data_IF_765098350990
#
_entry.id   IF_765098350990
#
_cell.length_a   1.000
_cell.length_b   1.000
_cell.length_c   1.000
_cell.angle_alpha   90.00
_cell.angle_beta   90.00
_cell.angle_gamma   90.00
#
_symmetry.space_group_name_H-M   'P 1'
#
loop_
_entity.id
_entity.type
_entity.pdbx_description
1 polymer ?
#
# COMPACT_ATOMS: atom_id res chain seq x y z
N UNK A 1 41.25 -25.32 -7.78
CA UNK A 1 40.17 -23.86 -7.46
C UNK A 1 39.16 -23.87 -8.29
N UNK A 2 37.94 -23.89 -7.22
CA UNK A 2 36.61 -24.18 -7.71
C UNK A 2 35.94 -22.95 -7.86
N UNK A 3 35.73 -22.93 -9.33
CA UNK A 3 34.98 -21.61 -9.93
C UNK A 3 33.55 -21.87 -9.02
N UNK A 4 33.39 -21.66 -7.77
CA UNK A 4 32.19 -20.89 -7.45
C UNK A 4 30.86 -20.22 -8.79
N UNK A 5 30.34 -21.05 -9.62
CA UNK A 5 29.38 -20.73 -10.16
C UNK A 5 28.38 -19.56 -9.02
N UNK A 6 28.47 -18.85 -9.62
CA UNK A 6 27.79 -17.51 -8.88
C UNK A 6 26.18 -18.10 -8.76
N UNK A 7 26.05 -18.00 -7.79
CA UNK A 7 24.78 -18.25 -7.85
C UNK A 7 23.74 -17.36 -8.09
N UNK A 8 22.44 -17.73 -8.91
CA UNK A 8 21.62 -17.04 -9.59
C UNK A 8 21.09 -16.24 -8.21
N UNK A 9 21.77 -14.72 -8.17
CA UNK A 9 21.33 -13.96 -7.38
C UNK A 9 20.18 -13.32 -7.38
N UNK A 10 18.77 -13.31 -6.14
CA UNK A 10 17.25 -13.24 -6.22
C UNK A 10 17.09 -11.55 -6.29
N UNK A 11 16.19 -11.26 -7.27
CA UNK A 11 16.18 -9.87 -7.23
C UNK A 11 16.09 -8.76 -6.17
N UNK A 12 15.49 -9.56 -5.56
CA UNK A 12 15.27 -8.77 -3.64
C UNK A 12 16.53 -8.63 -3.63
N UNK A 13 17.62 -9.57 -3.20
CA UNK A 13 18.58 -9.58 -2.96
C UNK A 13 19.52 -8.50 -3.46
N UNK A 14 19.98 -8.34 -4.67
CA UNK A 14 20.72 -7.41 -5.45
C UNK A 14 19.97 -6.35 -5.12
N UNK A 15 18.72 -5.86 -5.00
CA UNK A 15 18.00 -4.65 -5.00
C UNK A 15 18.50 -4.20 -3.71
N UNK A 16 18.12 -5.00 -2.32
CA UNK A 16 18.82 -4.84 -0.73
C UNK A 16 20.00 -4.22 -0.60
N UNK A 17 20.93 -5.29 -1.28
CA UNK A 17 22.41 -4.52 -1.45
C UNK A 17 23.05 -3.68 -1.90
N UNK A 18 22.00 -2.99 -3.29
CA UNK A 18 22.06 -1.44 -3.75
C UNK A 18 21.63 -1.20 -3.06
N UNK A 19 20.41 -1.16 -2.41
CA UNK A 19 20.28 0.32 -1.70
C UNK A 19 20.58 0.21 0.02
N UNK A 20 21.02 -0.73 1.11
CA UNK A 20 21.91 -0.61 1.82
C UNK A 20 23.53 -0.07 0.95
N UNK A 21 24.19 0.23 0.35
CA UNK A 21 25.30 0.19 -0.50
C UNK A 21 24.98 2.02 -0.59
N UNK A 22 23.63 2.49 -0.48
CA UNK A 22 23.77 3.76 -0.68
C UNK A 22 23.35 5.01 0.59
N UNK A 23 22.19 4.13 1.19
CA UNK A 23 21.61 4.26 2.62
C UNK A 23 21.51 3.17 3.48
N UNK A 24 22.92 3.02 4.50
CA UNK A 24 23.00 2.17 5.64
C UNK A 24 22.06 2.48 6.77
N UNK A 25 21.07 1.62 7.16
CA UNK A 25 20.87 1.58 8.39
C UNK A 25 19.06 1.22 8.63
N UNK A 26 18.04 2.05 8.57
CA UNK A 26 16.22 1.62 8.51
C UNK A 26 16.17 2.30 7.42
N UNK A 27 16.24 1.60 6.26
CA UNK A 27 15.58 1.92 4.69
C UNK A 27 13.71 1.70 4.97
N UNK A 28 12.90 2.82 4.69
CA UNK A 28 12.01 2.42 4.48
C UNK A 28 11.42 2.31 3.41
N UNK A 29 10.62 1.49 2.87
CA UNK A 29 10.17 0.45 1.69
C UNK A 29 8.47 0.98 1.86
N UNK A 30 7.96 1.65 0.97
CA UNK A 30 6.84 2.41 1.13
C UNK A 30 6.11 1.74 -0.50
N UNK A 31 4.81 1.59 -0.59
CA UNK A 31 3.87 1.38 -0.93
C UNK A 31 2.40 2.15 -1.35
N UNK A 32 1.38 1.81 -2.12
CA UNK A 32 0.33 2.84 -2.11
C UNK A 32 -0.89 1.85 -2.94
N UNK A 33 -1.93 2.31 -2.39
CA UNK A 33 -2.87 2.35 -2.96
C UNK A 33 -4.23 3.43 -2.53
N UNK A 34 -5.01 3.53 -3.55
CA UNK A 34 -6.73 4.01 -3.84
C UNK A 34 -7.00 3.31 -3.75
N UNK A 35 -8.17 3.44 -2.87
CA UNK A 35 -9.27 2.24 -2.01
C UNK A 35 -10.24 2.97 -3.43
N UNK A 36 -10.39 2.87 -4.18
CA UNK A 36 -11.63 3.52 -5.54
C UNK A 36 -12.71 2.12 -5.91
N UNK A 37 -12.20 1.26 -5.72
CA UNK A 37 -13.37 0.24 -5.99
C UNK A 37 -13.03 -1.39 -5.68
N UNK A 38 -13.68 -2.21 -6.10
CA UNK A 38 -13.02 -4.06 -5.98
C UNK A 38 -11.08 -3.65 -6.24
N UNK A 39 -10.62 -4.75 -5.38
CA UNK A 39 -8.92 -4.68 -5.42
C UNK A 39 -8.97 -6.39 -6.62
N UNK A 40 -8.20 -6.39 -7.51
CA UNK A 40 -7.80 -7.12 -8.12
C UNK A 40 -6.65 -7.63 -8.06
N UNK A 41 -5.79 -9.15 -8.76
CA UNK A 41 -4.67 -9.96 -8.24
C UNK A 41 -3.33 -8.75 -8.50
N UNK A 42 -3.48 -7.70 -9.53
CA UNK A 42 -2.73 -6.68 -9.81
C UNK A 42 -2.35 -5.90 -8.66
N UNK A 43 -3.20 -5.84 -7.57
CA UNK A 43 -2.67 -5.05 -6.51
C UNK A 43 -1.46 -5.26 -5.66
N UNK A 44 -2.04 -7.10 -5.71
CA UNK A 44 -0.84 -7.74 -4.52
C UNK A 44 0.56 -7.24 -5.27
N UNK A 45 1.03 -7.18 -7.12
CA UNK A 45 1.54 -6.98 -7.41
C UNK A 45 2.97 -6.16 -6.35
N UNK A 46 2.39 -4.85 -6.41
CA UNK A 46 2.76 -3.83 -5.75
C UNK A 46 3.59 -4.08 -4.56
N UNK A 47 2.63 -5.11 -3.52
CA UNK A 47 2.82 -4.70 -1.97
C UNK A 47 3.65 -5.94 -1.75
N UNK A 48 3.28 -7.14 -2.24
CA UNK A 48 4.35 -8.16 -2.24
C UNK A 48 5.86 -7.78 -2.97
N UNK A 49 6.12 -6.82 -4.02
CA UNK A 49 7.56 -6.64 -4.03
C UNK A 49 7.75 -5.89 -2.87
N UNK A 50 7.67 -5.02 -2.38
CA UNK A 50 7.80 -4.43 -1.40
C UNK A 50 7.82 -4.87 -0.24
N UNK A 51 7.14 -5.97 0.16
CA UNK A 51 7.11 -7.15 1.76
C UNK A 51 8.53 -8.04 1.21
N UNK A 52 9.02 -8.75 -0.23
CA UNK A 52 9.67 -9.07 -1.00
C UNK A 52 11.02 -8.40 -0.67
N UNK A 53 11.37 -7.14 -0.90
CA UNK A 53 12.00 -6.51 -0.76
C UNK A 53 12.91 -6.00 0.59
N UNK A 54 12.11 -5.55 1.23
CA UNK A 54 11.80 -5.54 2.76
C UNK A 54 12.13 -6.28 3.61
N UNK A 55 11.84 -7.89 3.57
CA UNK A 55 12.39 -8.86 3.74
C UNK A 55 13.94 -9.17 3.88
N UNK A 56 14.14 -8.91 2.33
CA UNK A 56 15.85 -9.09 2.02
C UNK A 56 16.39 -7.92 2.64
N UNK A 57 16.25 -6.62 2.94
CA UNK A 57 16.68 -5.81 3.52
C UNK A 57 17.02 -5.86 5.02
N UNK A 58 15.79 -6.91 5.71
CA UNK A 58 15.94 -7.42 7.33
C UNK A 58 16.88 -8.39 7.59
N UNK A 59 16.77 -9.67 6.35
CA UNK A 59 17.74 -10.64 6.25
C UNK A 59 19.04 -10.18 6.49
N UNK A 60 19.39 -8.97 5.75
CA UNK A 60 20.94 -8.47 5.93
C UNK A 60 21.22 -7.43 6.97
N UNK A 61 20.04 -7.32 7.90
CA UNK A 61 20.66 -6.67 9.04
C UNK A 61 20.23 -5.05 9.57
N UNK A 62 19.27 -5.19 8.42
CA UNK A 62 18.81 -3.52 8.25
C UNK A 62 16.97 -3.56 8.93
N UNK A 63 17.09 -2.24 9.58
CA UNK A 63 16.16 -1.98 10.47
C UNK A 63 14.70 -1.88 9.85
N UNK A 64 14.91 -2.59 8.60
CA UNK A 64 13.99 -1.54 7.55
C UNK A 64 12.10 -1.88 7.86
N UNK A 65 11.75 -1.04 7.46
CA UNK A 65 10.05 -1.08 7.52
C UNK A 65 9.29 -1.11 5.95
N UNK A 66 8.43 -1.37 6.03
CA UNK A 66 7.32 -1.35 4.91
C UNK A 66 5.83 -0.47 5.57
N UNK A 67 6.20 0.63 4.69
CA UNK A 67 4.52 1.29 4.75
C UNK A 67 3.87 1.01 3.96
N UNK A 68 2.62 0.95 4.27
CA UNK A 68 1.65 0.80 3.25
C UNK A 68 0.65 1.98 3.42
N UNK A 69 0.48 2.89 2.15
CA UNK A 69 -0.28 4.40 2.21
C UNK A 69 -1.62 4.01 1.47
N UNK A 70 -2.88 4.57 2.05
CA UNK A 70 -4.11 3.97 1.84
C UNK A 70 -4.36 5.94 1.69
N UNK A 71 -4.38 6.11 0.12
CA UNK A 71 -4.79 7.58 -0.31
C UNK A 71 -6.63 7.52 -0.19
N UNK A 72 -7.07 6.97 0.93
CA UNK A 72 -8.43 7.27 0.88
C UNK A 72 -9.20 8.67 0.96
N UNK A 73 -8.04 9.80 1.11
CA UNK A 73 -8.81 11.43 0.28
C UNK A 73 -8.53 11.32 -1.12
N UNK A 74 -8.19 10.34 -1.93
CA UNK A 74 -8.39 10.58 -3.55
C UNK A 74 -10.03 11.05 -3.48
N UNK A 75 -10.16 11.74 -4.44
CA UNK A 75 -11.75 11.76 -4.91
C UNK A 75 -12.30 10.17 -5.71
N UNK A 76 -13.81 10.50 -5.55
CA UNK A 76 -14.20 9.39 -6.56
C UNK A 76 -14.49 10.88 -7.69
N UNK A 77 -13.64 9.89 -8.62
CA UNK A 77 -13.20 10.61 -10.14
C UNK A 77 -15.28 10.45 -10.95
N UNK A 78 -16.08 9.21 -10.90
CA UNK A 78 -16.71 9.19 -11.55
C UNK A 78 -18.02 7.88 -10.74
N UNK A 79 -19.00 8.09 -10.78
CA UNK A 79 -19.85 6.75 -10.54
C UNK A 79 -19.14 5.67 -12.01
N UNK A 80 -18.86 4.90 -11.31
CA UNK A 80 -19.01 3.04 -11.95
C UNK A 80 -19.57 2.53 -11.97
N UNK A 81 -20.23 0.99 -13.07
CA UNK A 81 -20.72 0.52 -13.12
C UNK A 81 -21.09 -0.31 -12.39
N UNK A 82 -20.23 -0.35 -11.01
CA UNK A 82 -20.81 -1.23 -9.55
C UNK A 82 -21.51 -0.19 -9.05
N UNK A 83 -21.52 0.87 -9.08
CA UNK A 83 -22.29 1.91 -8.13
C UNK A 83 -23.53 2.12 -8.61
N UNK A 84 -24.44 2.68 -7.62
CA UNK A 84 -26.25 3.33 -8.07
C UNK A 84 -25.12 4.64 -8.09
N UNK A 85 -25.82 5.27 -9.30
CA UNK A 85 -25.95 6.52 -9.81
C UNK A 85 -26.87 7.53 -9.18
N UNK A 86 -27.88 7.18 -8.36
CA UNK A 86 -28.74 8.05 -7.73
C UNK A 86 -28.30 8.18 -6.72
N UNK A 87 -27.38 7.58 -5.81
CA UNK A 87 -26.53 7.44 -4.74
C UNK A 87 -25.50 8.25 -4.94
N UNK A 88 -24.24 7.96 -6.28
CA UNK A 88 -23.01 8.14 -5.97
C UNK A 88 -22.57 9.62 -6.84
N UNK A 89 -24.03 9.77 -7.70
CA UNK A 89 -23.31 10.63 -8.73
C UNK A 89 -23.55 12.16 -8.41
N UNK A 90 -24.17 12.52 -6.94
CA UNK A 90 -23.97 14.06 -6.15
C UNK A 90 -22.92 13.85 -5.62
N UNK A 91 -22.01 12.52 -5.30
CA UNK A 91 -21.09 12.44 -4.07
C UNK A 91 -19.69 12.34 -5.69
N UNK A 92 -19.55 12.33 -6.29
CA UNK A 92 -18.46 13.12 -7.27
C UNK A 92 -17.83 13.76 -6.82
N UNK A 93 -16.43 13.90 -6.78
CA UNK A 93 -15.32 14.70 -6.43
C UNK A 93 -15.05 14.87 -4.73
N UNK A 94 -15.88 14.08 -4.26
CA UNK A 94 -15.69 13.80 -2.61
C UNK A 94 -14.91 12.73 -2.00
N UNK A 95 -14.23 12.79 -0.93
CA UNK A 95 -12.88 11.84 -0.59
C UNK A 95 -13.63 10.69 -0.48
N UNK A 96 -12.93 9.28 -0.82
CA UNK A 96 -13.27 8.70 -0.44
C UNK A 96 -13.85 7.83 1.02
N UNK A 97 -13.02 7.94 1.90
CA UNK A 97 -13.30 8.17 3.05
C UNK A 97 -14.72 8.96 3.53
N UNK A 98 -14.89 9.76 3.15
CA UNK A 98 -16.50 10.42 3.67
C UNK A 98 -17.59 9.73 2.90
N UNK A 99 -17.66 8.67 2.11
CA UNK A 99 -18.47 8.29 1.34
C UNK A 99 -19.20 7.18 1.97
N UNK A 100 -20.37 6.30 1.53
CA UNK A 100 -21.16 5.64 2.18
C UNK A 100 -19.98 4.30 1.62
N UNK A 101 -20.21 3.52 1.98
CA UNK A 101 -20.21 1.87 1.64
C UNK A 101 -21.25 1.84 0.79
N UNK A 102 -21.03 0.86 -0.19
CA UNK A 102 -21.84 0.46 -1.11
C UNK A 102 -22.47 -0.97 -0.63
N UNK A 103 -22.61 -1.39 0.22
CA UNK A 103 -23.17 -2.03 0.82
C UNK A 103 -22.69 -2.58 2.51
N UNK A 104 -23.74 -2.67 3.50
CA UNK A 104 -23.32 -2.57 4.64
C UNK A 104 -23.52 -1.19 5.26
N UNK A 105 -22.83 -1.33 6.63
CA UNK A 105 -22.36 0.10 7.19
C UNK A 105 -20.82 0.20 7.00
N UNK A 106 -20.87 1.17 7.19
CA UNK A 106 -19.17 1.78 6.92
C UNK A 106 -19.04 2.73 5.77
N UNK A 107 -17.86 3.14 5.80
CA UNK A 107 -17.62 3.83 4.65
C UNK A 107 -17.28 3.60 3.52
N UNK A 108 -16.69 4.11 2.42
CA UNK A 108 -16.40 3.63 0.97
C UNK A 108 -15.15 2.88 1.18
N UNK A 109 -14.34 3.60 1.53
CA UNK A 109 -12.50 3.29 1.55
C UNK A 109 -12.55 2.17 2.30
N UNK A 110 -13.01 1.70 3.18
CA UNK A 110 -13.27 0.70 4.36
C UNK A 110 -13.81 -0.92 3.60
N UNK A 111 -14.69 0.14 2.81
CA UNK A 111 -15.72 -1.41 2.34
C UNK A 111 -14.85 -2.38 0.87
N UNK A 112 -13.79 -1.49 0.85
CA UNK A 112 -13.09 -2.28 -0.60
C UNK A 112 -11.72 -2.55 -0.33
N UNK A 113 -11.22 -1.98 0.82
CA UNK A 113 -9.85 -1.82 1.97
C UNK A 113 -10.06 -2.81 2.57
N UNK A 114 -11.21 -3.47 3.33
CA UNK A 114 -10.88 -4.62 4.55
C UNK A 114 -10.92 -5.61 4.24
N UNK A 115 -11.16 -6.28 2.81
CA UNK A 115 -10.92 -7.43 2.48
C UNK A 115 -9.69 -7.66 1.64
N UNK A 116 -9.14 -6.76 1.61
CA UNK A 116 -7.35 -6.16 0.72
C UNK A 116 -6.63 -6.78 2.42
N UNK A 117 -6.79 -5.52 3.15
CA UNK A 117 -6.32 -6.26 4.29
C UNK A 117 -5.99 -7.37 4.81
N UNK A 118 -7.45 -8.18 4.98
CA UNK A 118 -7.27 -9.60 4.85
C UNK A 118 -6.94 -10.49 3.97
N UNK A 119 -6.61 -10.60 3.15
CA UNK A 119 -5.56 -11.24 2.24
C UNK A 119 -4.16 -11.08 2.32
N UNK A 120 -3.93 -9.93 2.52
CA UNK A 120 -2.51 -8.94 2.99
C UNK A 120 -2.23 -9.71 4.06
N UNK A 121 -2.95 -9.86 5.58
CA UNK A 121 -2.31 -10.44 6.79
C UNK A 121 -2.26 -12.18 6.46
N UNK A 122 -3.22 -13.11 5.41
CA UNK A 122 -3.16 -14.34 4.97
C UNK A 122 -1.92 -14.77 4.44
N UNK A 123 -1.65 -13.90 3.48
CA UNK A 123 -0.45 -13.98 2.93
C UNK A 123 0.85 -13.30 3.86
N UNK A 124 0.60 -13.40 5.20
CA UNK A 124 2.17 -13.11 6.37
C UNK A 124 3.24 -11.66 5.77
N UNK A 125 1.90 -10.83 4.77
CA UNK A 125 2.34 -9.25 4.97
C UNK A 125 2.62 -8.39 5.76
N UNK A 126 3.88 -8.43 6.12
CA UNK A 126 4.04 -7.08 7.84
C UNK A 126 4.34 -5.61 6.88
N UNK A 127 3.09 -4.74 7.07
CA UNK A 127 3.36 -3.20 6.21
C UNK A 127 2.38 -2.61 7.46
N UNK A 128 3.02 -1.51 8.00
CA UNK A 128 2.44 -0.27 8.54
C UNK A 128 1.94 0.37 7.85
N UNK A 129 -0.25 0.02 7.87
CA UNK A 129 -1.05 0.45 7.38
C UNK A 129 -1.22 1.92 7.64
N UNK A 130 -0.78 3.16 6.86
CA UNK A 130 -1.34 4.26 7.20
C UNK A 130 -1.92 4.91 6.42
N UNK A 131 -3.21 5.84 6.49
CA UNK A 131 -4.20 6.17 5.70
C UNK A 131 -3.99 8.08 5.56
N UNK A 132 -4.21 8.45 4.23
CA UNK A 132 -3.88 10.18 4.08
C UNK A 132 -5.05 10.62 4.77
N UNK A 133 -6.03 10.25 5.10
CA UNK A 133 -6.96 11.09 5.78
C UNK A 133 -6.58 11.22 7.74
N UNK A 134 -5.98 10.17 8.10
CA UNK A 134 -5.23 10.29 9.02
C UNK A 134 -4.76 11.35 9.29
N UNK A 135 -3.59 11.05 8.41
CA UNK A 135 -2.25 11.77 8.18
C UNK A 135 -2.55 13.42 8.22
N UNK A 136 -3.45 13.58 7.16
CA UNK A 136 -3.94 15.03 7.01
C UNK A 136 -4.42 15.72 8.16
N UNK A 137 -5.38 14.61 8.60
CA UNK A 137 -6.37 15.30 10.41
C UNK A 137 -5.37 15.46 11.17
N UNK A 138 -4.18 15.00 10.73
CA UNK A 138 -3.49 15.23 12.67
C UNK A 138 -2.70 15.76 12.27
N UNK A 139 -2.61 16.65 10.96
CA UNK A 139 -1.82 18.19 11.14
C UNK A 139 0.19 17.75 11.35
N UNK A 140 -0.20 16.64 10.61
CA UNK A 140 1.43 15.80 10.14
C UNK A 140 1.89 16.11 8.64
N UNK A 141 0.91 16.95 7.87
CA UNK A 141 1.31 17.48 6.47
C UNK A 141 1.47 18.82 6.86
N UNK A 142 0.71 19.75 7.86
CA UNK A 142 0.90 21.26 7.70
C UNK A 142 1.86 21.56 6.94
N UNK A 143 3.33 21.02 7.85
CA UNK A 143 4.60 21.75 7.87
C UNK A 143 4.71 21.69 6.26
N UNK A 144 4.28 20.35 5.50
CA UNK A 144 5.05 20.35 3.87
C UNK A 144 4.26 20.64 2.67
N UNK A 145 3.15 21.09 3.12
CA UNK A 145 2.03 21.63 1.84
C UNK A 145 1.31 23.00 1.72
#
# INVERSE_FOLDING_TARGET
>A
MSETAAAEQHWADRAAEQILAREPGAPVVQTGISPSGPFHVGHLREILTGDALTRALRERGAAARHLFVVDNLDPLRKVYPFLDEQVYGPLVGRSLCELPAPAGEGTYDEHFLAPFLDALRRLGVDADVVRASELYASGRMDEVV
#
